data_IF_232904613851
#
_entry.id   IF_232904613851
#
_cell.length_a   1.000
_cell.length_b   1.000
_cell.length_c   1.000
_cell.angle_alpha   90.00
_cell.angle_beta   90.00
_cell.angle_gamma   90.00
#
_symmetry.space_group_name_H-M   'P 1'
#
loop_
_entity.id
_entity.type
_entity.pdbx_description
1 polymer ?
#
# COMPACT_ATOMS: atom_id res chain seq x y z
N UNK A 1 3.18 26.16 5.47
CA UNK A 1 3.86 24.36 5.08
C UNK A 1 3.84 24.51 3.60
N UNK A 2 4.73 23.30 3.17
CA UNK A 2 4.71 23.01 2.12
C UNK A 2 3.75 21.86 1.66
N UNK A 3 3.13 22.41 0.19
CA UNK A 3 2.19 20.81 -0.16
C UNK A 3 2.64 19.36 -0.02
N UNK A 4 3.92 19.38 -0.56
CA UNK A 4 4.52 17.87 0.35
C UNK A 4 4.44 17.31 1.57
N UNK A 5 4.17 18.43 2.22
CA UNK A 5 4.37 18.40 3.76
C UNK A 5 3.37 18.07 4.57
N UNK A 6 2.27 18.27 3.74
CA UNK A 6 0.80 18.24 4.06
C UNK A 6 0.28 16.77 3.96
N UNK A 7 0.53 16.60 2.11
CA UNK A 7 0.45 15.34 1.98
C UNK A 7 0.99 13.94 2.42
N UNK A 8 2.23 14.21 3.16
CA UNK A 8 3.08 13.38 3.81
C UNK A 8 2.28 13.19 4.90
N UNK A 9 2.10 14.54 5.88
CA UNK A 9 1.19 14.18 7.04
C UNK A 9 0.25 13.06 7.18
N UNK A 10 -0.69 13.18 5.45
CA UNK A 10 -2.08 12.76 5.97
C UNK A 10 -2.06 11.04 5.62
N UNK A 11 -0.71 10.93 4.64
CA UNK A 11 -0.56 9.57 4.64
C UNK A 11 -0.22 8.77 5.77
N UNK A 12 0.57 9.73 6.52
CA UNK A 12 1.32 8.90 7.67
C UNK A 12 -0.26 8.67 8.37
N UNK A 13 -0.99 9.80 8.75
CA UNK A 13 -2.08 9.99 9.50
C UNK A 13 -2.95 8.70 8.70
N UNK A 14 -2.96 8.30 7.32
CA UNK A 14 -3.96 7.15 7.36
C UNK A 14 -3.26 5.56 7.51
N UNK A 15 -2.26 5.58 7.27
CA UNK A 15 -1.76 4.37 8.16
C UNK A 15 -1.59 3.85 9.39
N UNK A 16 -1.70 5.48 10.54
CA UNK A 16 -2.23 4.84 11.54
C UNK A 16 -3.41 4.53 11.70
N UNK A 17 -4.30 4.78 11.10
CA UNK A 17 -5.89 4.63 10.70
C UNK A 17 -6.25 2.97 10.41
N UNK A 18 -5.15 2.50 9.67
CA UNK A 18 -5.35 1.00 9.44
C UNK A 18 -5.30 0.41 11.06
N UNK A 19 -4.52 0.55 11.76
CA UNK A 19 -4.82 -0.05 12.94
C UNK A 19 -5.76 0.22 13.80
N UNK A 20 -5.61 1.67 14.01
CA UNK A 20 -7.39 2.24 14.37
C UNK A 20 -8.59 0.82 13.89
N UNK A 21 -8.52 0.98 12.63
CA UNK A 21 -9.91 0.04 11.76
C UNK A 21 -9.64 -1.42 12.31
N UNK A 22 -8.38 -1.84 13.03
CA UNK A 22 -8.08 -3.41 13.28
C UNK A 22 -7.61 -4.17 11.84
N UNK A 23 -7.48 -3.39 10.73
CA UNK A 23 -6.57 -3.77 9.50
C UNK A 23 -5.34 -4.36 9.83
N UNK A 24 -4.57 -3.87 10.97
CA UNK A 24 -3.54 -4.75 11.46
C UNK A 24 -3.34 -4.87 13.06
N UNK A 25 -2.90 -6.27 13.20
CA UNK A 25 -2.51 -6.38 14.46
C UNK A 25 -1.38 -5.90 14.99
N UNK A 26 -1.02 -6.92 16.19
CA UNK A 26 0.44 -7.20 16.85
C UNK A 26 1.78 -8.05 15.78
N UNK A 27 1.16 -8.56 15.04
CA UNK A 27 1.70 -9.47 14.02
C UNK A 27 2.31 -9.05 13.06
N UNK A 28 1.18 -7.73 12.51
CA UNK A 28 1.32 -7.56 11.53
C UNK A 28 1.88 -5.98 11.41
N UNK A 29 1.84 -5.33 12.84
CA UNK A 29 1.40 -3.98 12.93
C UNK A 29 2.90 -3.26 12.41
N UNK A 30 3.94 -3.49 11.53
CA UNK A 30 5.00 -2.98 10.98
C UNK A 30 4.85 -3.36 9.66
N UNK A 31 3.53 -4.01 9.07
CA UNK A 31 3.30 -4.76 7.92
C UNK A 31 2.17 -4.12 6.95
N UNK A 32 2.41 -3.36 5.54
CA UNK A 32 0.91 -2.93 4.97
C UNK A 32 2.07 -1.25 4.94
N UNK A 33 1.35 -0.93 3.86
CA UNK A 33 1.14 0.82 3.65
C UNK A 33 0.20 1.25 2.77
N UNK A 34 0.70 2.60 3.08
CA UNK A 34 -1.06 3.01 2.21
C UNK A 34 0.31 4.46 1.35
N UNK A 35 -0.24 4.55 0.18
CA UNK A 35 0.71 5.23 -0.73
C UNK A 35 -0.17 6.11 -1.71
N UNK A 36 0.12 7.57 -1.99
CA UNK A 36 -0.44 8.40 -2.43
C UNK A 36 0.17 9.29 -3.41
N UNK A 37 -0.25 9.66 -4.39
CA UNK A 37 0.13 9.96 -5.73
C UNK A 37 0.32 11.36 -5.57
N UNK A 38 1.46 12.35 -5.73
CA UNK A 38 1.41 13.63 -6.24
C UNK A 38 0.87 14.24 -6.60
N UNK A 39 0.02 15.45 -6.16
CA UNK A 39 -0.58 16.52 -6.60
C UNK A 39 0.46 16.88 -7.66
N UNK A 40 0.07 17.15 -8.86
CA UNK A 40 0.97 17.51 -10.13
C UNK A 40 2.20 16.85 -10.71
N UNK A 41 2.09 15.78 -9.83
CA UNK A 41 3.75 15.05 -10.46
C UNK A 41 2.89 13.49 -10.68
N UNK A 42 2.44 12.82 -12.21
CA UNK A 42 1.46 12.59 -11.43
C UNK A 42 2.31 10.83 -11.91
N UNK A 43 4.04 11.21 -12.20
CA UNK A 43 4.61 9.79 -12.21
C UNK A 43 5.46 9.89 -10.75
N UNK A 44 4.87 10.09 -9.44
CA UNK A 44 5.55 9.93 -8.25
C UNK A 44 4.37 10.28 -7.49
N UNK A 45 4.94 9.21 -6.30
CA UNK A 45 4.28 9.11 -4.98
C UNK A 45 4.70 9.02 -4.13
N UNK A 46 4.12 9.37 -2.78
CA UNK A 46 4.55 8.91 -1.71
C UNK A 46 4.21 7.97 -0.64
N UNK A 47 4.90 7.26 0.24
CA UNK A 47 4.76 5.82 0.89
C UNK A 47 5.42 5.97 2.20
N UNK A 48 4.75 5.15 3.19
CA UNK A 48 5.77 4.74 4.41
C UNK A 48 6.68 3.97 4.17
N UNK A 49 7.75 4.39 4.53
CA UNK A 49 9.43 3.61 4.33
C UNK A 49 9.03 2.41 5.20
N UNK A 50 10.05 1.38 4.88
CA UNK A 50 10.48 0.26 5.70
C UNK A 50 10.37 0.53 6.98
N UNK A 51 10.29 -0.18 8.09
CA UNK A 51 10.42 -0.25 9.67
C UNK A 51 9.92 0.22 10.69
N UNK A 52 9.46 1.71 10.72
CA UNK A 52 8.40 2.35 11.62
C UNK A 52 6.98 1.06 11.63
N UNK A 53 6.10 1.07 13.06
CA UNK A 53 4.89 0.16 13.33
C UNK A 53 4.05 1.45 12.97
N UNK A 54 3.16 0.86 11.86
CA UNK A 54 1.86 1.45 11.23
C UNK A 54 1.44 2.22 11.87
N UNK A 55 0.86 2.64 13.54
CA UNK A 55 0.87 3.29 14.79
C UNK A 55 1.63 4.50 14.38
N UNK A 56 2.90 4.05 14.57
CA UNK A 56 4.12 4.96 14.88
C UNK A 56 4.54 5.97 13.47
N UNK A 57 3.79 5.44 12.91
CA UNK A 57 3.93 6.02 11.48
C UNK A 57 3.55 7.60 11.38
N UNK A 58 4.64 8.66 11.04
CA UNK A 58 4.60 9.95 11.04
C UNK A 58 5.20 10.74 9.31
N UNK A 59 5.01 11.71 9.47
CA UNK A 59 5.74 12.58 7.86
C UNK A 59 7.11 12.31 7.63
N UNK A 60 8.00 12.23 8.67
CA UNK A 60 9.95 12.19 9.10
C UNK A 60 9.30 10.43 8.75
N UNK A 61 8.43 9.27 8.66
CA UNK A 61 8.35 8.32 7.73
C UNK A 61 8.53 7.98 6.55
N UNK A 62 8.01 8.97 5.38
CA UNK A 62 7.38 8.99 4.33
C UNK A 62 8.51 8.91 3.53
N UNK A 63 8.61 8.89 2.39
CA UNK A 63 9.77 8.36 1.18
C UNK A 63 9.10 8.67 0.16
N UNK A 64 9.72 9.69 -0.94
CA UNK A 64 8.67 9.81 -2.00
C UNK A 64 9.45 8.63 -3.08
N UNK A 65 8.59 8.69 -4.40
CA UNK A 65 8.98 7.59 -4.99
C UNK A 65 8.61 7.17 -6.58
N UNK A 66 9.10 7.52 -7.85
CA UNK A 66 8.91 6.96 -9.17
C UNK A 66 7.92 6.04 -9.58
N UNK A 67 7.47 6.18 -10.46
CA UNK A 67 6.36 4.71 -10.92
C UNK A 67 7.10 3.88 -11.51
N UNK A 68 8.74 4.23 -11.28
CA UNK A 68 9.46 2.97 -11.39
C UNK A 68 9.77 2.04 -10.42
N UNK A 69 9.45 2.68 -9.49
CA UNK A 69 9.60 2.36 -7.94
C UNK A 69 11.02 2.46 -7.08
N UNK A 70 11.46 3.44 -8.18
CA UNK A 70 13.35 4.09 -7.12
C UNK A 70 12.54 5.18 -6.58
N UNK A 71 13.60 5.61 -4.99
CA UNK A 71 13.19 6.35 -4.17
C UNK A 71 13.90 7.56 -4.95
N UNK A 72 13.13 8.37 -4.81
CA UNK A 72 13.04 10.11 -5.72
C UNK A 72 13.67 11.07 -4.71
N UNK A 73 13.07 10.82 -3.02
CA UNK A 73 13.03 11.88 -2.04
C UNK A 73 12.89 11.49 -0.71
N UNK A 74 12.68 12.06 -0.08
CA UNK A 74 12.71 11.76 1.98
C UNK A 74 14.09 11.29 2.67
N UNK A 75 13.74 10.86 3.58
CA UNK A 75 14.96 10.79 4.62
C UNK A 75 16.61 9.90 3.93
N UNK A 76 17.30 9.95 4.10
CA UNK A 76 18.65 9.07 3.52
C UNK A 76 18.50 7.92 4.05
N UNK A 77 18.60 7.92 5.30
CA UNK A 77 18.77 6.69 6.38
C UNK A 77 17.54 6.06 5.86
N UNK A 78 16.12 6.08 5.47
CA UNK A 78 15.17 5.11 5.36
C UNK A 78 15.59 4.64 3.82
N UNK A 79 14.75 3.05 4.33
CA UNK A 79 14.22 2.07 3.14
C UNK A 79 12.93 2.11 2.48
N UNK A 80 12.81 1.53 1.20
CA UNK A 80 11.74 1.59 0.56
C UNK A 80 11.02 0.39 1.43
N UNK A 81 10.06 0.12 0.89
CA UNK A 81 9.52 -1.10 1.56
C UNK A 81 9.40 -2.00 0.40
N UNK A 82 9.45 -3.91 0.72
CA UNK A 82 9.72 -4.87 -0.61
C UNK A 82 8.48 -4.50 -1.29
N UNK A 83 7.26 -4.24 -1.00
CA UNK A 83 6.07 -4.12 -1.41
C UNK A 83 6.14 -3.06 -3.00
N UNK A 84 7.14 -1.79 -2.46
CA UNK A 84 6.55 -0.75 -3.59
C UNK A 84 6.42 -1.11 -5.04
N UNK A 85 7.22 -1.82 -5.45
CA UNK A 85 6.85 -2.32 -6.95
C UNK A 85 5.33 -2.58 -7.07
N UNK A 86 4.52 -3.24 -6.43
CA UNK A 86 3.28 -3.38 -6.68
C UNK A 86 2.43 -2.14 -6.48
N UNK A 87 2.40 -1.05 -5.76
CA UNK A 87 2.55 0.51 -5.90
C UNK A 87 2.74 1.22 -7.18
N UNK A 88 3.90 0.89 -7.77
CA UNK A 88 4.36 1.37 -8.34
C UNK A 88 3.64 1.04 -9.69
N UNK A 89 3.77 -0.40 -10.29
CA UNK A 89 2.66 -0.53 -10.83
C UNK A 89 1.43 -0.50 -11.56
N UNK A 90 0.45 -0.69 -10.38
CA UNK A 90 -0.89 0.34 -10.03
C UNK A 90 -0.78 1.69 -10.31
N UNK A 91 -0.19 2.40 -9.98
CA UNK A 91 -0.30 4.08 -9.94
C UNK A 91 0.68 4.12 -10.97
N UNK A 92 1.07 3.34 -11.83
CA UNK A 92 1.80 3.55 -13.61
C UNK A 92 0.57 3.13 -14.53
N UNK A 93 0.27 2.21 -14.26
CA UNK A 93 -0.79 1.67 -15.22
C UNK A 93 -2.85 1.79 -15.21
N UNK A 94 -2.82 2.47 -13.59
CA UNK A 94 -3.96 2.80 -13.29
C UNK A 94 -4.25 4.45 -12.99
N UNK A 95 -4.12 5.74 -14.10
CA UNK A 95 -3.75 7.03 -13.82
C UNK A 95 -5.10 7.28 -13.05
N UNK A 96 -6.24 7.23 -13.26
CA UNK A 96 -7.38 7.51 -12.36
C UNK A 96 -7.20 6.80 -11.11
N UNK A 97 -6.16 6.15 -10.61
CA UNK A 97 -5.85 5.68 -8.79
C UNK A 97 -5.12 6.85 -8.46
N UNK A 98 -5.55 7.63 -7.46
CA UNK A 98 -4.24 7.94 -6.61
C UNK A 98 -4.02 7.93 -4.95
N UNK A 99 -4.28 6.56 -4.79
CA UNK A 99 -3.70 5.88 -3.27
C UNK A 99 -4.19 4.43 -4.13
N UNK A 100 -3.04 3.55 -3.49
CA UNK A 100 -3.43 2.38 -2.88
C UNK A 100 -2.79 2.32 -1.23
N UNK A 101 -3.64 1.20 -0.51
CA UNK A 101 -3.60 0.87 0.53
C UNK A 101 -3.29 -0.78 0.39
N UNK A 102 -2.34 -1.37 1.12
CA UNK A 102 -2.06 -2.86 1.11
C UNK A 102 -1.79 -3.69 2.81
N UNK A 103 -2.32 -4.04 3.21
CA UNK A 103 -3.13 -4.55 4.45
C UNK A 103 -2.66 -6.04 4.48
N UNK A 104 -2.43 -7.02 5.63
CA UNK A 104 -2.79 -8.40 5.92
C UNK A 104 -3.84 -8.56 6.93
N UNK A 105 -4.54 -8.40 6.44
CA UNK A 105 -6.09 -8.91 7.92
C UNK A 105 -5.79 -10.42 7.94
N UNK A 106 -6.11 -11.06 9.18
CA UNK A 106 -5.77 -12.55 9.41
C UNK A 106 -7.21 -13.31 8.74
N UNK A 107 -8.54 -12.98 8.24
CA UNK A 107 -9.12 -13.60 7.70
C UNK A 107 -9.24 -13.46 6.19
N UNK A 108 -8.73 -12.16 5.91
CA UNK A 108 -8.70 -12.13 4.24
C UNK A 108 -7.33 -12.95 3.83
N UNK A 109 -6.12 -12.94 4.58
CA UNK A 109 -5.09 -13.60 4.49
C UNK A 109 -5.71 -15.07 4.11
N UNK A 110 -6.17 -15.74 5.11
CA UNK A 110 -6.92 -17.23 5.43
C UNK A 110 -7.53 -17.16 4.36
N UNK A 111 -8.32 -16.11 3.57
CA UNK A 111 -9.13 -16.44 2.38
C UNK A 111 -8.01 -16.98 1.40
N UNK A 112 -7.44 -16.00 0.88
CA UNK A 112 -6.24 -15.87 -0.02
C UNK A 112 -5.05 -17.41 -0.01
N UNK A 113 -4.84 -18.01 1.19
CA UNK A 113 -4.50 -19.48 1.29
C UNK A 113 -5.35 -21.05 1.53
N UNK A 114 -6.57 -19.96 0.93
CA UNK A 114 -7.86 -21.16 0.58
C UNK A 114 -7.93 -21.11 -0.54
N UNK A 115 -7.58 -20.34 -1.31
CA UNK A 115 -7.68 -19.89 -2.70
C UNK A 115 -9.40 -20.07 -3.03
N UNK A 116 -10.04 -19.57 -1.79
CA UNK A 116 -11.52 -19.55 -2.14
C UNK A 116 -12.23 -18.12 -2.20
N UNK A 117 -13.27 -17.95 -3.32
CA UNK A 117 -13.64 -16.38 -3.30
C UNK A 117 -14.22 -16.09 -2.33
N UNK A 118 -14.57 -14.63 -2.14
CA UNK A 118 -15.90 -13.99 -1.20
C UNK A 118 -17.01 -14.20 -1.66
N UNK A 119 -17.66 -14.95 -1.28
CA UNK A 119 -18.98 -14.84 -1.45
C UNK A 119 -20.14 -13.78 -0.99
N UNK A 120 -21.38 -13.25 -1.08
CA UNK A 120 -22.09 -12.24 -0.50
C UNK A 120 -22.69 -12.98 0.56
N UNK A 121 -22.23 -12.80 1.27
CA UNK A 121 -22.36 -13.04 3.20
C UNK A 121 -23.35 -12.33 3.80
N UNK A 122 -23.15 -11.35 3.41
CA UNK A 122 -24.09 -10.03 4.32
C UNK A 122 -24.46 -8.94 3.25
N UNK A 123 -24.79 -7.98 3.43
CA UNK A 123 -25.12 -7.19 2.70
C UNK A 123 -24.50 -6.07 2.54
N UNK A 124 -23.07 -5.96 3.10
CA UNK A 124 -21.93 -5.41 3.07
C UNK A 124 -21.17 -5.66 2.40
N UNK A 125 -20.87 -7.11 2.05
CA UNK A 125 -20.27 -8.15 1.62
C UNK A 125 -20.58 -8.28 0.33
N UNK A 126 -22.00 -8.02 0.08
CA UNK A 126 -22.55 -8.27 -1.96
C UNK A 126 -21.41 -6.89 -2.46
N UNK A 127 -21.35 -5.82 -2.19
CA UNK A 127 -20.46 -5.20 -3.31
C UNK A 127 -19.00 -5.63 -3.39
N UNK A 128 -18.60 -5.92 -2.31
CA UNK A 128 -17.42 -6.56 -2.55
C UNK A 128 -17.10 -8.20 -3.09
N UNK A 129 -17.65 -8.99 -2.88
CA UNK A 129 -17.99 -10.13 -3.99
C UNK A 129 -18.21 -10.07 -5.90
N UNK A 130 -19.24 -8.87 -5.70
CA UNK A 130 -19.31 -8.82 -7.12
C UNK A 130 -18.72 -8.42 -7.81
N UNK A 131 -17.48 -7.38 -7.55
CA UNK A 131 -16.82 -6.40 -8.79
C UNK A 131 -15.57 -6.12 -8.08
N UNK A 132 -15.04 -6.54 -6.88
CA UNK A 132 -13.73 -5.96 -6.02
C UNK A 132 -12.60 -7.16 -6.24
N UNK A 133 -13.00 -8.10 -5.44
CA UNK A 133 -12.10 -9.19 -5.01
C UNK A 133 -11.62 -10.12 -6.50
N UNK A 134 -10.58 -10.15 -6.76
CA UNK A 134 -9.94 -11.19 -7.96
C UNK A 134 -8.86 -11.64 -7.12
N UNK A 135 -8.69 -12.94 -6.85
CA UNK A 135 -7.52 -13.72 -6.58
C UNK A 135 -6.66 -13.54 -7.52
N UNK A 136 -5.16 -13.11 -7.50
CA UNK A 136 -4.51 -12.83 -8.09
C UNK A 136 -3.12 -14.51 -7.83
N UNK A 137 -2.54 -14.70 -8.78
CA UNK A 137 -2.15 -16.27 -8.30
C UNK A 137 -0.58 -15.60 -7.68
N UNK A 138 -0.23 -16.96 -6.91
CA UNK A 138 0.77 -16.12 -5.95
C UNK A 138 2.25 -16.34 -6.46
N UNK A 139 2.80 -15.24 -7.51
CA UNK A 139 4.10 -15.10 -7.78
C UNK A 139 4.71 -14.60 -6.27
N UNK A 140 5.93 -14.83 -6.46
CA UNK A 140 7.60 -14.75 -5.68
C UNK A 140 8.01 -13.21 -6.33
N UNK A 141 7.67 -12.41 -4.92
CA UNK A 141 8.50 -11.13 -5.39
C UNK A 141 9.82 -11.54 -5.43
N UNK A 142 10.74 -12.07 -5.84
CA UNK A 142 12.07 -12.26 -5.96
C UNK A 142 13.16 -10.73 -6.66
N UNK A 143 13.87 -10.31 -6.22
CA UNK A 143 14.26 -8.92 -6.49
C UNK A 143 15.43 -9.88 -8.18
N UNK A 144 14.91 -9.37 -9.01
CA UNK A 144 15.33 -9.57 -10.36
C UNK A 144 14.65 -10.30 -11.11
N UNK A 145 13.34 -10.48 -10.86
CA UNK A 145 12.65 -11.07 -12.13
C UNK A 145 11.95 -9.74 -13.18
N UNK A 146 12.17 -10.66 -14.41
CA UNK A 146 12.19 -9.44 -15.46
C UNK A 146 10.64 -8.72 -15.57
N UNK A 147 10.35 -7.99 -16.18
CA UNK A 147 8.18 -7.66 -16.15
C UNK A 147 7.85 -8.55 -17.21
N UNK A 148 6.88 -9.06 -16.37
CA UNK A 148 6.02 -10.13 -17.46
C UNK A 148 5.03 -9.23 -18.26
N UNK A 149 4.93 -9.55 -19.33
CA UNK A 149 4.52 -8.79 -20.62
C UNK A 149 3.26 -9.15 -20.21
#
# INVERSE_FOLDING_TARGET
>A
MSELDDVMGEVALANRMLVEMGLADSSTIERGHVSFRLPGQPDRFVIKALGPALSMTYKEHMVAVDTNGFKVGGPKALNLPNEVKMHSCILRERPDVNSVVHVHPRYTVLMSVLQEQLGPMCILGNRLALNVVKNAEMGTLRAGDPPHR
#
